data_IF_610280800711
#
_entry.id   IF_610280800711
#
_cell.length_a   1.000
_cell.length_b   1.000
_cell.length_c   1.000
_cell.angle_alpha   90.00
_cell.angle_beta   90.00
_cell.angle_gamma   90.00
#
_symmetry.space_group_name_H-M   'P 1'
#
loop_
_entity.id
_entity.type
_entity.pdbx_description
1 polymer ?
#
# COMPACT_ATOMS: atom_id res chain seq x y z
N UNK A 1 6.11 -31.64 -24.81
CA UNK A 1 6.59 -30.45 -25.08
C UNK A 1 6.45 -29.26 -24.54
N UNK A 2 7.58 -29.09 -23.92
CA UNK A 2 7.70 -27.84 -23.31
C UNK A 2 8.15 -26.70 -24.06
N UNK A 3 7.70 -25.55 -24.04
CA UNK A 3 7.94 -24.62 -24.96
C UNK A 3 9.22 -23.55 -24.50
N UNK A 4 10.62 -23.65 -24.66
CA UNK A 4 11.57 -22.98 -23.94
C UNK A 4 11.59 -21.53 -24.37
N UNK A 5 10.67 -20.84 -23.68
CA UNK A 5 10.76 -19.62 -23.96
C UNK A 5 12.06 -18.79 -22.78
N UNK A 6 12.68 -17.99 -24.06
CA UNK A 6 13.95 -17.27 -23.25
C UNK A 6 14.02 -17.10 -22.09
N UNK A 7 14.90 -17.39 -20.77
CA UNK A 7 15.08 -17.31 -19.48
C UNK A 7 14.67 -15.87 -18.79
N UNK A 8 13.46 -16.00 -19.02
CA UNK A 8 12.22 -15.00 -17.87
C UNK A 8 12.55 -15.66 -16.52
N UNK A 9 13.18 -15.01 -15.55
CA UNK A 9 13.14 -15.44 -14.23
C UNK A 9 11.76 -15.41 -13.31
N UNK A 10 11.42 -16.34 -13.73
CA UNK A 10 10.28 -16.78 -13.37
C UNK A 10 10.45 -16.67 -11.55
N UNK A 11 10.03 -15.84 -11.05
CA UNK A 11 10.14 -15.45 -9.34
C UNK A 11 8.81 -16.35 -8.84
N UNK A 12 9.41 -17.16 -8.05
CA UNK A 12 7.66 -17.81 -7.33
C UNK A 12 7.71 -16.72 -5.75
N UNK A 13 6.21 -16.45 -6.24
CA UNK A 13 5.72 -15.82 -4.62
C UNK A 13 4.57 -16.89 -3.96
N UNK A 14 5.24 -16.60 -2.80
CA UNK A 14 3.85 -17.38 -1.44
C UNK A 14 2.59 -16.68 -1.24
N UNK A 15 3.16 -14.81 -1.28
CA UNK A 15 1.50 -14.18 -1.10
C UNK A 15 1.47 -13.27 -2.51
N UNK A 16 0.09 -13.29 -2.80
CA UNK A 16 -0.30 -12.13 -3.69
C UNK A 16 -1.18 -10.94 -2.99
N UNK A 17 -0.57 -9.92 -3.50
CA UNK A 17 -1.15 -8.41 -2.84
C UNK A 17 -2.26 -8.29 -3.81
N UNK A 18 -3.46 -8.36 -3.96
CA UNK A 18 -4.42 -7.37 -4.94
C UNK A 18 -4.98 -6.41 -4.68
N UNK A 19 -4.44 -4.89 -5.55
CA UNK A 19 -4.99 -4.01 -5.32
C UNK A 19 -3.64 -3.28 -4.59
N UNK A 20 -2.95 -2.48 -5.37
CA UNK A 20 -2.40 -0.92 -4.92
C UNK A 20 -2.98 -0.38 -4.06
N UNK A 21 -3.98 0.19 -3.52
CA UNK A 21 -5.05 0.97 -2.72
C UNK A 21 -4.03 1.27 -1.39
N UNK A 22 -4.25 2.25 -0.45
CA UNK A 22 -4.04 2.20 0.96
C UNK A 22 -4.13 0.71 1.85
N UNK A 23 -4.99 0.07 1.78
CA UNK A 23 -4.67 -1.16 2.31
C UNK A 23 -3.85 -2.28 1.72
N UNK A 24 -3.85 -2.73 1.01
CA UNK A 24 -2.53 -3.55 -0.16
C UNK A 24 -1.21 -3.11 0.35
N UNK A 25 -0.94 -1.41 -0.07
CA UNK A 25 0.12 -1.10 0.20
C UNK A 25 0.82 -1.63 2.19
N UNK A 26 -0.21 -1.11 2.81
CA UNK A 26 -0.07 -1.32 4.30
C UNK A 26 0.39 -2.41 4.50
N UNK A 27 -0.34 -3.46 4.01
CA UNK A 27 -0.01 -4.97 4.41
C UNK A 27 1.13 -4.95 3.58
N UNK A 28 1.59 -5.05 2.37
CA UNK A 28 2.94 -5.02 2.76
C UNK A 28 3.97 -4.55 3.30
N UNK A 29 3.82 -3.43 3.59
CA UNK A 29 4.71 -2.54 4.27
C UNK A 29 4.72 -3.26 6.10
N UNK A 30 3.68 -3.79 6.26
CA UNK A 30 3.88 -4.22 7.76
C UNK A 30 5.08 -5.92 7.43
N UNK A 31 4.16 -6.83 6.03
CA UNK A 31 5.07 -7.62 6.03
C UNK A 31 6.75 -7.41 5.87
N UNK A 32 6.93 -6.47 5.41
CA UNK A 32 7.86 -6.03 4.92
C UNK A 32 8.98 -5.56 6.39
N UNK A 33 8.27 -4.69 7.58
CA UNK A 33 8.84 -4.70 8.89
C UNK A 33 8.92 -5.67 9.64
N UNK A 34 7.88 -6.61 9.81
CA UNK A 34 7.44 -7.79 10.67
C UNK A 34 7.66 -9.26 10.33
N UNK A 35 8.16 -9.82 9.13
CA UNK A 35 8.05 -10.47 8.84
C UNK A 35 8.86 -10.55 7.03
N UNK A 36 10.41 -10.05 7.18
CA UNK A 36 10.94 -9.76 5.64
C UNK A 36 10.63 -10.97 4.76
N UNK A 37 11.29 -11.76 4.51
CA UNK A 37 11.05 -12.84 4.56
C UNK A 37 9.99 -13.45 3.63
N UNK A 38 9.02 -13.20 4.12
CA UNK A 38 7.25 -13.13 3.52
C UNK A 38 7.63 -12.10 2.50
N UNK A 39 7.82 -10.73 2.93
CA UNK A 39 7.65 -10.05 1.95
C UNK A 39 8.82 -10.04 0.77
N UNK A 40 9.79 -10.56 0.87
CA UNK A 40 10.43 -11.05 -0.28
C UNK A 40 9.52 -11.69 -1.30
N UNK A 41 8.90 -12.58 -0.73
CA UNK A 41 8.00 -13.86 -1.56
C UNK A 41 6.95 -13.57 -1.27
N UNK A 42 6.48 -12.08 -1.53
CA UNK A 42 4.90 -11.42 -2.09
C UNK A 42 5.25 -10.52 -3.22
N UNK A 43 4.20 -10.88 -3.56
CA UNK A 43 3.87 -9.65 -4.88
C UNK A 43 3.06 -8.88 -4.69
N UNK A 44 2.84 -7.74 -5.13
CA UNK A 44 1.44 -6.50 -4.89
C UNK A 44 1.39 -6.29 -6.62
N UNK A 45 -0.29 -6.14 -7.08
CA UNK A 45 -0.40 -6.03 -8.34
C UNK A 45 -1.33 -4.91 -8.20
N UNK A 46 -1.39 -4.07 -9.05
CA UNK A 46 -2.41 -2.86 -9.58
C UNK A 46 -3.00 -2.98 -11.09
N UNK A 47 -4.01 -2.95 -11.24
CA UNK A 47 -4.57 -2.80 -12.17
C UNK A 47 -4.32 -1.43 -13.39
N UNK A 48 -4.44 -0.23 -11.67
CA UNK A 48 -4.43 1.28 -12.71
C UNK A 48 -2.36 1.74 -12.65
N UNK A 49 -2.16 2.52 -13.34
CA UNK A 49 -0.77 2.94 -13.41
C UNK A 49 -0.92 3.98 -12.41
N UNK A 50 0.40 4.19 -11.77
CA UNK A 50 0.65 5.36 -11.06
C UNK A 50 1.63 6.73 -11.61
N UNK A 51 1.43 7.77 -11.12
CA UNK A 51 0.55 8.01 -9.71
C UNK A 51 -0.76 7.85 -10.47
N UNK A 52 -2.13 7.60 -9.31
CA UNK A 52 -3.34 8.03 -10.06
C UNK A 52 -4.27 8.28 -9.10
N UNK A 53 -5.04 8.98 -8.72
CA UNK A 53 -6.59 9.44 -7.98
C UNK A 53 -7.15 7.89 -7.39
N UNK A 54 -6.93 7.79 -5.91
CA UNK A 54 -7.63 7.19 -5.28
C UNK A 54 -8.36 7.47 -3.95
N UNK A 55 -9.73 7.65 -4.03
CA UNK A 55 -10.54 8.84 -3.04
C UNK A 55 -10.09 8.10 -1.50
N UNK A 56 -10.03 6.90 -1.37
CA UNK A 56 -9.24 6.67 0.18
C UNK A 56 -7.98 7.04 0.27
N UNK A 57 -7.06 7.36 -0.54
CA UNK A 57 -5.83 7.87 -0.64
C UNK A 57 -5.35 9.31 -0.39
N UNK A 58 -6.36 10.15 0.11
CA UNK A 58 -6.36 11.89 0.06
C UNK A 58 -6.14 12.56 1.18
N UNK A 59 -6.42 11.29 1.98
CA UNK A 59 -6.29 12.19 3.32
C UNK A 59 -5.56 10.96 4.44
N UNK A 60 -4.41 11.71 5.26
CA UNK A 60 -4.16 10.75 6.61
C UNK A 60 -4.27 11.58 7.77
N UNK A 61 -5.01 10.53 8.68
CA UNK A 61 -5.90 11.38 9.96
C UNK A 61 -4.25 10.69 11.06
N UNK A 62 -4.70 11.45 11.87
CA UNK A 62 -3.13 11.38 12.94
C UNK A 62 -3.28 9.59 13.41
N UNK A 63 -4.09 8.87 13.87
CA UNK A 63 -3.66 7.81 13.38
C UNK A 63 -2.98 6.86 12.34
N UNK A 64 -3.46 7.67 11.16
CA UNK A 64 -2.19 7.11 9.82
C UNK A 64 -1.30 7.67 9.82
N UNK A 65 -1.13 8.36 10.32
CA UNK A 65 0.79 8.97 10.82
C UNK A 65 1.32 8.24 11.74
N UNK A 66 0.77 8.03 12.65
CA UNK A 66 1.13 7.30 14.31
C UNK A 66 1.70 6.04 13.47
N UNK A 67 0.46 4.83 12.65
CA UNK A 67 1.21 3.84 11.75
C UNK A 67 2.53 3.98 11.18
N UNK A 68 2.78 4.94 10.19
CA UNK A 68 3.53 4.93 9.41
C UNK A 68 4.83 5.47 10.22
N UNK A 69 4.75 6.13 11.08
CA UNK A 69 5.88 6.09 12.20
C UNK A 69 6.51 4.92 12.75
N UNK A 70 5.29 4.37 12.94
CA UNK A 70 5.70 3.11 13.47
C UNK A 70 6.35 1.92 12.80
N UNK A 71 6.00 1.98 10.98
CA UNK A 71 6.83 1.67 10.14
C UNK A 71 7.93 2.11 9.92
N UNK A 72 8.65 3.53 10.16
CA UNK A 72 9.50 4.36 10.17
C UNK A 72 9.49 5.04 8.41
N UNK A 73 8.33 5.11 8.26
CA UNK A 73 8.32 5.63 6.90
C UNK A 73 7.97 7.25 6.94
N UNK A 74 8.71 7.48 6.46
CA UNK A 74 8.65 9.60 6.39
C UNK A 74 8.18 10.01 4.62
N UNK A 75 6.63 10.56 5.12
CA UNK A 75 5.84 10.97 3.98
C UNK A 75 6.46 12.35 3.84
N UNK A 76 7.32 12.54 2.41
CA UNK A 76 8.25 13.92 2.09
C UNK A 76 7.47 14.43 0.51
N UNK A 77 5.94 14.31 1.19
CA UNK A 77 5.05 14.48 -0.51
C UNK A 77 4.72 15.80 -0.29
N UNK A 78 4.38 16.71 -1.27
CA UNK A 78 3.56 18.47 -1.13
C UNK A 78 1.94 17.66 -0.42
N UNK A 79 1.64 18.25 0.81
CA UNK A 79 0.49 18.14 1.34
C UNK A 79 -0.22 19.40 1.96
N UNK A 80 -0.90 19.49 2.77
CA UNK A 80 -1.71 20.52 2.87
C UNK A 80 -2.40 20.07 4.62
N UNK A 81 -1.99 20.59 5.26
CA UNK A 81 -2.41 20.34 6.94
C UNK A 81 -4.05 20.67 7.06
N UNK A 82 -5.11 20.10 7.52
CA UNK A 82 -6.19 20.09 7.75
C UNK A 82 -5.99 20.47 9.38
N UNK A 83 -6.71 20.93 10.08
CA UNK A 83 -6.71 21.29 11.58
C UNK A 83 -7.90 21.24 11.98
N UNK A 84 -8.95 21.27 10.99
CA UNK A 84 -10.45 20.94 11.70
C UNK A 84 -11.16 20.22 10.96
N UNK A 85 -11.66 19.19 11.27
CA UNK A 85 -13.10 18.48 10.82
C UNK A 85 -14.04 18.04 11.40
N UNK A 86 -15.34 18.88 10.54
CA UNK A 86 -16.22 18.63 11.16
C UNK A 86 -17.23 17.13 10.83
N UNK A 87 -17.71 16.45 11.45
CA UNK A 87 -18.70 15.20 11.12
C UNK A 87 -19.97 15.38 11.49
N UNK A 88 -21.08 16.04 10.71
CA UNK A 88 -22.53 15.98 11.08
C UNK A 88 -23.16 14.89 10.40
N UNK A 89 -23.68 14.16 11.29
CA UNK A 89 -24.73 13.37 10.87
C UNK A 89 -26.06 13.96 10.83
N UNK A 90 -26.64 13.38 9.95
CA UNK A 90 -28.20 13.68 9.66
C UNK A 90 -29.05 12.27 9.99
N UNK A 91 -29.68 12.63 10.65
CA UNK A 91 -30.32 11.71 11.58
C UNK A 91 -31.79 11.60 10.47
N UNK A 92 -31.92 10.42 9.75
CA UNK A 92 -33.30 10.76 8.99
C UNK A 92 -34.45 10.17 9.50
#
# INVERSE_FOLDING_TARGET
MRHTLGSSMMRDFDIMIVGGGPAGVSTWLHLHKYAPELAEKTVLIEKEKYPRDKLCGGAILDWGQHILKKLDIKIEIPHISINDMILRYRDN
#
